data_IF_250700039130
#
_entry.id   IF_250700039130
#
_cell.length_a   1.000
_cell.length_b   1.000
_cell.length_c   1.000
_cell.angle_alpha   90.00
_cell.angle_beta   90.00
_cell.angle_gamma   90.00
#
_symmetry.space_group_name_H-M   'P 1'
#
loop_
_entity.id
_entity.type
_entity.pdbx_description
1 polymer ?
#
# COMPACT_ATOMS: atom_id res chain seq x y z
N UNK A 1 -15.07 18.82 -4.15
CA UNK A 1 -14.47 17.71 -3.88
C UNK A 1 -13.47 18.54 -2.17
N UNK A 2 -12.77 17.59 -1.59
CA UNK A 2 -12.33 17.75 -0.31
C UNK A 2 -10.70 18.12 -1.40
N UNK A 3 -10.28 19.12 -0.62
CA UNK A 3 -8.59 19.14 -1.57
C UNK A 3 -7.87 18.20 -0.69
N UNK A 4 -7.41 17.66 -1.51
CA UNK A 4 -5.95 16.93 -1.01
C UNK A 4 -4.79 17.21 -2.13
N UNK A 5 -4.33 18.42 -2.45
CA UNK A 5 -3.31 18.57 -2.91
C UNK A 5 -2.28 18.71 -1.67
N UNK A 6 -2.50 18.74 -0.50
CA UNK A 6 -1.54 18.81 0.35
C UNK A 6 -1.10 17.34 0.72
N UNK A 7 -1.47 16.22 0.10
CA UNK A 7 -1.87 15.29 0.63
C UNK A 7 -0.65 14.49 -0.24
N UNK A 8 0.33 13.37 0.57
CA UNK A 8 1.58 12.58 -0.37
C UNK A 8 0.82 11.53 -1.22
N UNK A 9 1.43 11.16 -2.10
CA UNK A 9 0.92 10.31 -3.43
C UNK A 9 2.10 8.92 -2.34
N UNK A 10 0.68 8.11 -2.45
CA UNK A 10 1.36 6.26 -1.81
C UNK A 10 0.25 5.36 -2.74
N UNK A 11 0.55 4.15 -2.39
CA UNK A 11 0.00 3.19 -2.90
C UNK A 11 -1.16 2.90 -2.30
N UNK A 12 -2.32 3.50 -2.67
CA UNK A 12 -3.84 2.74 -2.10
C UNK A 12 -4.32 1.70 -2.86
N UNK A 13 -5.12 0.70 -1.97
CA UNK A 13 -5.75 -0.51 -2.22
C UNK A 13 -6.92 -0.27 -1.47
N UNK A 14 -8.39 -1.10 -2.07
CA UNK A 14 -9.14 -1.33 -1.41
C UNK A 14 -9.59 -2.62 -2.21
N UNK A 15 -10.62 -3.31 -1.69
CA UNK A 15 -11.83 -4.34 -1.64
C UNK A 15 -12.65 -3.92 -1.60
N UNK A 16 -13.69 -4.47 -2.41
CA UNK A 16 -15.16 -4.68 -2.00
C UNK A 16 -15.62 -5.96 -2.19
N UNK A 17 -17.17 -6.16 -2.40
CA UNK A 17 -17.56 -7.43 -2.37
C UNK A 17 -19.21 -6.77 -2.43
N UNK A 18 -19.57 -7.46 -3.44
CA UNK A 18 -21.41 -7.63 -3.82
C UNK A 18 -21.60 -9.46 -3.84
N UNK A 19 -22.95 -9.74 -3.45
CA UNK A 19 -23.92 -10.83 -3.19
C UNK A 19 -24.83 -10.55 -3.74
N UNK A 20 -24.84 -11.59 -5.29
CA UNK A 20 -26.11 -11.77 -5.95
C UNK A 20 -26.59 -13.17 -5.70
N UNK A 21 -27.99 -13.35 -5.22
CA UNK A 21 -28.87 -14.59 -4.62
C UNK A 21 -29.74 -14.81 -6.27
N UNK A 22 -29.93 -16.14 -6.43
CA UNK A 22 -30.33 -16.32 -7.65
C UNK A 22 -31.33 -16.98 -6.50
N UNK A 23 -32.70 -17.28 -7.90
CA UNK A 23 -33.82 -18.33 -6.83
C UNK A 23 -33.45 -19.40 -7.15
N UNK A 24 -32.83 -20.09 -7.97
CA UNK A 24 -33.09 -20.99 -8.80
C UNK A 24 -31.74 -22.17 -8.99
N UNK A 25 -31.71 -23.24 -8.82
CA UNK A 25 -30.21 -24.05 -9.25
C UNK A 25 -29.87 -23.68 -10.64
N UNK A 26 -31.10 -24.12 -11.23
CA UNK A 26 -30.87 -23.95 -12.94
C UNK A 26 -30.37 -23.26 -13.23
N UNK A 27 -30.50 -21.80 -12.47
CA UNK A 27 -29.75 -20.57 -13.13
C UNK A 27 -28.62 -20.77 -13.01
N UNK A 28 -27.59 -21.24 -11.87
CA UNK A 28 -26.52 -21.63 -11.68
C UNK A 28 -26.08 -22.58 -12.92
N UNK A 29 -26.89 -23.47 -13.21
CA UNK A 29 -26.35 -24.59 -13.75
C UNK A 29 -25.97 -24.41 -15.40
N UNK A 30 -27.40 -23.19 -15.66
CA UNK A 30 -27.12 -22.14 -16.73
C UNK A 30 -25.97 -21.27 -17.20
N UNK A 31 -25.34 -20.82 -15.82
CA UNK A 31 -23.92 -20.06 -15.87
C UNK A 31 -22.44 -20.94 -16.02
N UNK A 32 -22.53 -21.91 -15.22
CA UNK A 32 -21.68 -22.98 -15.20
C UNK A 32 -21.82 -23.80 -16.96
N UNK A 33 -22.76 -23.78 -17.69
CA UNK A 33 -22.95 -24.52 -18.22
C UNK A 33 -22.61 -23.44 -19.80
N UNK A 34 -22.83 -22.32 -19.62
CA UNK A 34 -22.75 -21.56 -20.69
C UNK A 34 -23.51 -21.26 -21.68
N UNK A 35 -24.95 -21.69 -21.18
CA UNK A 35 -26.07 -21.64 -21.43
C UNK A 35 -27.58 -20.29 -21.42
N UNK A 36 -26.45 -19.20 -20.57
CA UNK A 36 -27.23 -17.97 -20.71
C UNK A 36 -27.55 -17.55 -21.68
N UNK A 37 -28.61 -17.17 -22.32
CA UNK A 37 -28.92 -16.21 -23.77
C UNK A 37 -28.22 -15.32 -24.20
N UNK A 38 -27.75 -14.01 -22.94
CA UNK A 38 -27.06 -13.27 -23.25
C UNK A 38 -25.48 -13.56 -23.39
N UNK A 39 -25.05 -14.45 -23.21
CA UNK A 39 -23.34 -14.84 -23.32
C UNK A 39 -22.83 -15.13 -21.96
N UNK A 40 -21.50 -15.01 -22.08
CA UNK A 40 -21.06 -15.23 -20.61
C UNK A 40 -21.24 -14.54 -19.51
N UNK A 41 -21.77 -14.90 -18.76
CA UNK A 41 -21.99 -13.96 -17.98
C UNK A 41 -20.98 -13.47 -16.95
N UNK A 42 -19.53 -13.88 -16.71
CA UNK A 42 -18.92 -13.64 -15.90
C UNK A 42 -18.17 -12.07 -17.14
N UNK A 43 -17.99 -13.00 -18.14
CA UNK A 43 -16.86 -11.82 -18.48
C UNK A 43 -17.58 -10.84 -19.34
N UNK A 44 -18.90 -10.97 -18.98
CA UNK A 44 -19.55 -9.11 -19.88
C UNK A 44 -19.38 -8.45 -18.47
N UNK A 45 -19.70 -9.39 -17.41
CA UNK A 45 -20.07 -8.17 -16.15
C UNK A 45 -18.62 -7.84 -15.40
N UNK A 46 -17.42 -8.88 -16.04
CA UNK A 46 -16.09 -8.05 -15.98
C UNK A 46 -15.92 -6.64 -16.81
N UNK A 47 -16.25 -6.99 -18.13
CA UNK A 47 -15.95 -6.02 -18.91
C UNK A 47 -16.86 -4.43 -18.37
N UNK A 48 -18.68 -4.68 -17.81
CA UNK A 48 -18.91 -4.11 -16.99
C UNK A 48 -18.12 -3.03 -15.99
N UNK A 49 -17.67 -4.19 -14.80
CA UNK A 49 -17.08 -3.53 -13.81
C UNK A 49 -15.87 -2.62 -13.72
N UNK A 50 -14.88 -3.21 -15.04
CA UNK A 50 -14.11 -2.57 -14.98
C UNK A 50 -14.25 -1.25 -16.47
N UNK A 51 -15.38 -0.90 -16.78
CA UNK A 51 -15.93 0.31 -17.32
C UNK A 51 -15.99 1.06 -16.50
N UNK A 52 -16.97 0.51 -15.52
CA UNK A 52 -17.61 1.54 -14.27
C UNK A 52 -16.42 1.58 -13.30
N UNK A 53 -15.49 1.16 -13.07
CA UNK A 53 -13.83 1.57 -12.30
C UNK A 53 -13.65 2.77 -12.71
N UNK A 54 -13.44 3.33 -13.79
CA UNK A 54 -13.14 4.27 -15.21
C UNK A 54 -13.65 5.46 -15.02
N UNK A 55 -15.16 4.94 -14.58
CA UNK A 55 -15.99 6.31 -15.24
C UNK A 55 -16.76 6.44 -13.42
N UNK A 56 -16.01 6.42 -12.94
CA UNK A 56 -16.74 6.19 -11.04
C UNK A 56 -16.60 8.37 -10.95
N UNK A 57 -15.74 9.18 -11.15
CA UNK A 57 -15.76 10.17 -11.08
C UNK A 57 -16.47 10.92 -12.05
N UNK A 58 -17.15 10.52 -13.06
CA UNK A 58 -18.02 10.76 -14.08
C UNK A 58 -19.93 10.24 -13.88
N UNK A 59 -19.71 9.74 -12.65
CA UNK A 59 -20.99 8.96 -12.24
C UNK A 59 -21.27 9.76 -10.73
N UNK A 60 -20.38 10.05 -9.95
CA UNK A 60 -20.71 10.55 -8.12
C UNK A 60 -19.50 11.68 -8.46
N UNK A 61 -20.18 12.92 -8.38
CA UNK A 61 -19.88 14.43 -8.63
C UNK A 61 -18.52 14.83 -7.78
N UNK A 62 -18.28 14.61 -6.29
CA UNK A 62 -17.73 14.44 -5.38
C UNK A 62 -16.49 13.99 -5.41
N UNK A 63 -16.44 12.60 -6.40
CA UNK A 63 -15.33 11.78 -6.51
C UNK A 63 -13.74 12.39 -7.17
N UNK A 64 -13.02 12.35 -6.90
CA UNK A 64 -11.44 12.85 -7.66
C UNK A 64 -11.38 11.86 -8.79
N UNK A 65 -11.23 12.45 -10.01
CA UNK A 65 -10.55 11.80 -11.24
C UNK A 65 -8.93 10.86 -10.17
N UNK A 66 -9.29 10.29 -10.64
CA UNK A 66 -7.70 9.42 -10.18
C UNK A 66 -7.65 8.04 -11.26
N UNK A 67 -5.85 7.73 -11.81
CA UNK A 67 -5.88 6.68 -12.61
C UNK A 67 -5.95 5.43 -11.64
N UNK A 68 -6.67 4.64 -12.50
CA UNK A 68 -6.56 3.40 -12.05
C UNK A 68 -5.97 2.39 -12.80
N UNK A 69 -4.75 2.20 -11.72
CA UNK A 69 -3.70 1.25 -12.99
C UNK A 69 -3.73 -0.28 -12.39
N UNK A 70 -4.76 -0.91 -11.46
CA UNK A 70 -4.86 -2.38 -11.61
C UNK A 70 -6.55 -2.17 -10.50
N UNK A 71 -7.32 -3.26 -11.68
CA UNK A 71 -8.70 -3.87 -11.24
C UNK A 71 -8.73 -5.55 -11.56
N UNK A 72 -8.64 -5.86 -10.54
CA UNK A 72 -8.95 -7.45 -10.09
C UNK A 72 -10.38 -8.00 -9.84
N UNK A 73 -11.05 -8.75 -10.16
CA UNK A 73 -12.81 -9.34 -10.37
C UNK A 73 -12.91 -10.69 -10.73
N UNK A 74 -13.21 -11.10 -9.23
CA UNK A 74 -13.11 -12.29 -8.80
C UNK A 74 -14.62 -12.79 -8.71
N UNK A 75 -15.23 -14.26 -8.88
CA UNK A 75 -16.02 -14.77 -8.58
C UNK A 75 -16.13 -16.01 -8.19
N UNK A 76 -17.09 -16.33 -7.20
CA UNK A 76 -16.88 -17.69 -6.49
C UNK A 76 -18.77 -17.73 -5.99
N UNK A 77 -18.74 -19.13 -6.78
CA UNK A 77 -20.33 -19.55 -6.53
C UNK A 77 -20.82 -20.27 -5.03
N UNK A 78 -21.53 -19.86 -4.36
CA UNK A 78 -21.59 -20.50 -2.73
C UNK A 78 -23.15 -21.22 -2.73
N UNK A 79 -24.10 -22.05 -3.46
CA UNK A 79 -25.28 -22.50 -3.45
C UNK A 79 -25.78 -21.75 -4.55
N UNK A 80 -26.88 -21.17 -4.19
CA UNK A 80 -27.38 -20.40 -4.91
C UNK A 80 -27.32 -18.76 -4.67
N UNK A 81 -25.60 -18.44 -4.13
CA UNK A 81 -25.27 -16.79 -3.90
C UNK A 81 -23.58 -17.09 -5.26
N UNK A 82 -23.95 -15.91 -6.26
CA UNK A 82 -22.63 -15.43 -6.70
C UNK A 82 -21.64 -14.38 -5.94
N UNK A 83 -20.99 -14.69 -5.46
CA UNK A 83 -19.99 -13.95 -4.57
C UNK A 83 -19.12 -12.85 -5.36
N UNK A 84 -18.91 -12.04 -5.22
CA UNK A 84 -17.98 -10.80 -6.35
C UNK A 84 -17.23 -10.11 -5.10
N UNK A 85 -15.84 -9.93 -5.71
CA UNK A 85 -14.80 -9.38 -4.98
C UNK A 85 -14.23 -8.32 -6.08
N UNK A 86 -14.07 -7.28 -6.13
CA UNK A 86 -13.67 -6.00 -6.68
C UNK A 86 -12.47 -5.57 -6.14
N UNK A 87 -11.18 -5.66 -6.60
CA UNK A 87 -9.93 -5.50 -5.63
C UNK A 87 -9.44 -3.94 -6.56
N UNK A 88 -8.69 -3.17 -6.44
CA UNK A 88 -8.07 -1.77 -6.72
C UNK A 88 -6.80 -1.30 -6.29
N UNK A 89 -6.13 -0.65 -7.29
CA UNK A 89 -5.07 -0.59 -6.86
C UNK A 89 -4.69 0.97 -7.74
N UNK A 90 -3.66 2.08 -6.79
CA UNK A 90 -3.35 3.32 -7.38
C UNK A 90 -2.29 3.63 -6.85
N UNK A 91 -1.41 4.64 -7.21
CA UNK A 91 -0.56 5.47 -6.59
C UNK A 91 -1.01 6.40 -6.55
N UNK A 92 -1.92 7.51 -5.89
CA UNK A 92 -2.72 8.21 -6.03
C UNK A 92 -2.77 9.24 -4.22
N UNK A 93 -3.43 10.52 -4.22
CA UNK A 93 -3.52 11.20 -2.82
C UNK A 93 -4.69 11.15 -2.16
N UNK A 94 -5.63 10.34 -2.75
CA UNK A 94 -6.79 9.57 -1.97
C UNK A 94 -6.65 7.98 -2.47
N UNK A 95 -7.74 7.62 -1.49
CA UNK A 95 -7.97 6.21 -1.41
C UNK A 95 -9.02 5.64 -2.80
N UNK A 96 -9.01 4.48 -3.18
CA UNK A 96 -9.43 3.98 -4.46
C UNK A 96 -11.37 3.19 -3.74
N UNK A 97 -11.69 3.40 -2.37
CA UNK A 97 -13.11 2.68 -1.80
C UNK A 97 -13.80 2.65 -2.51
N UNK A 98 -14.20 4.11 -3.51
CA UNK A 98 -15.51 4.11 -3.78
C UNK A 98 -15.59 3.38 -5.14
N UNK A 99 -14.58 3.50 -6.07
CA UNK A 99 -14.40 3.13 -7.13
C UNK A 99 -13.93 1.42 -7.45
N UNK A 100 -14.04 0.82 -6.29
CA UNK A 100 -14.07 -0.69 -5.82
C UNK A 100 -15.51 -1.20 -5.56
N UNK A 101 -16.28 -0.05 -4.40
CA UNK A 101 -17.43 -0.54 -4.66
C UNK A 101 -18.26 -0.10 -5.70
N UNK A 102 -18.33 0.75 -6.52
CA UNK A 102 -19.23 1.35 -7.60
C UNK A 102 -18.76 0.01 -8.78
N UNK A 103 -17.73 -0.23 -8.65
CA UNK A 103 -17.04 -1.16 -9.94
C UNK A 103 -18.14 -2.49 -9.14
N UNK A 104 -17.75 -3.28 -8.31
CA UNK A 104 -18.47 -3.99 -7.22
C UNK A 104 -20.11 -4.32 -7.24
N UNK A 105 -20.54 -2.74 -7.23
CA UNK A 105 -22.00 -2.60 -8.07
C UNK A 105 -22.18 -2.89 -9.03
N UNK A 106 -21.95 -2.23 -10.33
CA UNK A 106 -22.53 -2.40 -11.60
C UNK A 106 -21.88 -3.90 -12.14
N UNK A 107 -20.84 -4.47 -11.21
CA UNK A 107 -20.94 -5.59 -11.67
C UNK A 107 -22.01 -6.73 -11.15
N UNK A 108 -22.49 -6.51 -10.06
CA UNK A 108 -24.17 -6.99 -9.85
C UNK A 108 -25.02 -6.60 -10.49
N UNK A 109 -24.77 -5.39 -10.48
CA UNK A 109 -26.34 -4.91 -11.43
C UNK A 109 -26.60 -5.88 -13.00
N UNK A 110 -25.18 -5.73 -13.43
CA UNK A 110 -25.02 -6.62 -14.84
C UNK A 110 -25.36 -8.41 -14.78
N UNK A 111 -24.66 -8.78 -13.76
CA UNK A 111 -25.38 -10.18 -13.75
C UNK A 111 -26.91 -10.35 -13.24
N UNK A 112 -27.69 -8.96 -12.73
CA UNK A 112 -28.87 -9.44 -12.40
C UNK A 112 -29.69 -8.94 -14.08
N UNK A 113 -28.57 -7.80 -14.79
CA UNK A 113 -29.65 -7.54 -16.11
C UNK A 113 -29.41 -9.21 -17.45
N UNK A 114 -28.51 -9.76 -17.06
CA UNK A 114 -28.27 -11.12 -18.18
C UNK A 114 -28.59 -12.61 -17.61
N UNK A 115 -29.01 -12.21 -16.24
CA UNK A 115 -29.75 -14.02 -15.65
C UNK A 115 -31.36 -13.54 -15.76
N UNK A 116 -31.70 -12.42 -15.74
CA UNK A 116 -33.07 -11.98 -15.52
C UNK A 116 -34.06 -12.71 -16.86
N UNK A 117 -34.02 -12.65 -17.60
CA UNK A 117 -34.49 -13.53 -18.26
C UNK A 117 -34.66 -14.93 -18.17
N UNK A 118 -33.87 -15.91 -17.48
CA UNK A 118 -34.13 -17.02 -17.05
C UNK A 118 -34.28 -17.07 -15.23
N UNK A 119 -34.57 -16.23 -14.95
CA UNK A 119 -34.58 -16.31 -13.03
C UNK A 119 -35.18 -14.71 -12.91
N UNK A 120 -36.04 -14.66 -12.27
CA UNK A 120 -37.25 -13.25 -11.71
C UNK A 120 -37.19 -12.85 -10.43
N UNK A 121 -36.80 -13.87 -9.89
CA UNK A 121 -36.26 -14.02 -8.41
C UNK A 121 -34.92 -13.27 -8.07
N UNK A 122 -34.25 -12.76 -8.71
CA UNK A 122 -32.53 -12.16 -8.63
C UNK A 122 -32.64 -11.18 -7.39
N UNK A 123 -31.98 -11.12 -6.66
CA UNK A 123 -31.39 -10.26 -5.56
C UNK A 123 -29.99 -9.41 -5.91
N UNK A 124 -29.93 -8.70 -5.31
CA UNK A 124 -28.48 -7.89 -4.75
C UNK A 124 -28.60 -7.67 -3.59
N UNK A 125 -27.88 -8.43 -2.97
CA UNK A 125 -28.28 -8.77 -1.53
C UNK A 125 -27.00 -7.65 -0.52
N UNK A 126 -26.38 -7.74 -0.93
CA UNK A 126 -25.10 -6.87 -0.46
C UNK A 126 -24.12 -5.95 -1.41
N UNK A 127 -23.48 -4.80 -1.01
CA UNK A 127 -22.46 -4.44 -1.46
C UNK A 127 -22.05 -3.87 -0.22
N UNK A 128 -20.57 -4.12 0.14
CA UNK A 128 -19.75 -3.31 0.92
C UNK A 128 -18.23 -3.05 0.86
N UNK A 129 -17.60 -2.52 1.38
CA UNK A 129 -16.53 -2.54 1.51
C UNK A 129 -15.53 -3.54 2.15
N UNK A 130 -14.23 -4.54 2.18
CA UNK A 130 -14.21 -5.55 2.64
C UNK A 130 -12.68 -4.99 3.08
N UNK A 131 -12.02 -3.98 3.05
CA UNK A 131 -10.85 -3.56 3.05
C UNK A 131 -9.89 -2.51 2.41
N UNK A 132 -9.47 -1.99 3.03
CA UNK A 132 -8.78 -1.00 2.21
C UNK A 132 -7.34 -0.66 3.18
N UNK A 133 -6.38 0.00 2.17
CA UNK A 133 -4.45 -0.03 2.46
C UNK A 133 -4.32 1.39 1.97
N UNK A 134 -3.35 2.25 2.39
CA UNK A 134 -3.30 4.00 2.43
C UNK A 134 -3.46 4.44 3.04
N UNK A 135 -2.80 5.50 2.68
CA UNK A 135 -3.09 7.05 3.72
C UNK A 135 -2.39 7.20 5.36
N UNK A 136 -3.47 8.09 5.60
CA UNK A 136 -2.59 8.52 7.19
C UNK A 136 -3.38 6.99 8.24
N UNK A 137 -4.42 6.31 7.93
CA UNK A 137 -4.13 5.41 8.70
C UNK A 137 -3.86 4.99 8.54
N UNK A 138 -3.14 4.01 7.82
CA UNK A 138 -2.04 3.22 7.61
C UNK A 138 -0.86 3.52 8.05
N UNK A 139 -0.64 4.43 8.94
CA UNK A 139 1.08 4.65 9.97
C UNK A 139 0.95 2.97 10.03
N UNK A 140 1.67 1.99 9.79
CA UNK A 140 2.86 1.25 10.39
C UNK A 140 2.95 1.40 11.17
N UNK A 141 2.86 1.49 12.28
CA UNK A 141 3.21 0.96 13.29
C UNK A 141 3.99 -0.29 13.39
N UNK A 142 5.77 0.21 13.25
CA UNK A 142 6.39 -0.69 13.12
C UNK A 142 5.96 -2.05 14.32
N UNK A 143 5.69 -2.82 14.29
CA UNK A 143 5.14 -4.06 15.34
C UNK A 143 6.38 -4.65 15.18
N UNK A 144 7.90 -4.37 14.93
CA UNK A 144 8.84 -4.68 15.46
C UNK A 144 9.78 -3.05 16.49
N UNK A 145 10.00 -3.93 17.22
CA UNK A 145 11.17 -3.03 17.97
C UNK A 145 12.45 -1.95 17.46
N UNK A 146 12.15 -1.52 16.41
CA UNK A 146 12.87 -1.01 15.71
C UNK A 146 13.93 0.31 16.66
N UNK A 147 14.96 0.58 16.73
CA UNK A 147 15.95 1.32 17.18
C UNK A 147 16.30 2.01 16.29
N UNK A 148 16.89 3.35 16.32
CA UNK A 148 17.90 4.20 15.60
C UNK A 148 18.77 4.42 15.99
N UNK A 149 20.04 4.65 15.08
CA UNK A 149 21.19 5.58 15.49
C UNK A 149 21.33 6.69 14.45
N UNK A 150 21.79 7.57 14.72
CA UNK A 150 22.10 8.57 14.08
C UNK A 150 23.33 8.99 13.90
N UNK A 151 23.89 9.31 13.10
CA UNK A 151 25.67 9.68 12.92
C UNK A 151 25.40 10.75 11.81
N UNK A 152 26.42 11.83 12.65
CA UNK A 152 26.54 13.12 11.56
C UNK A 152 27.75 13.15 11.26
N UNK A 153 28.41 12.59 9.95
CA UNK A 153 29.54 13.02 9.10
C UNK A 153 29.91 14.45 9.37
N UNK A 154 30.82 15.20 9.57
CA UNK A 154 30.69 16.79 9.73
C UNK A 154 31.90 16.98 9.81
N UNK A 155 33.14 17.59 9.77
CA UNK A 155 34.25 18.15 10.00
C UNK A 155 34.14 19.32 10.87
N UNK A 156 33.29 20.63 10.50
CA UNK A 156 32.84 21.59 10.74
C UNK A 156 31.81 21.73 12.43
N UNK A 157 31.01 20.43 12.53
CA UNK A 157 30.79 20.01 13.45
C UNK A 157 31.20 19.05 14.15
N UNK A 158 32.36 18.31 14.23
CA UNK A 158 32.74 17.48 15.24
C UNK A 158 33.68 18.09 15.76
N UNK A 159 34.63 19.63 15.27
CA UNK A 159 35.12 20.38 15.55
C UNK A 159 34.76 21.50 16.70
N UNK A 160 33.45 21.21 16.55
CA UNK A 160 32.35 22.57 17.46
C UNK A 160 32.26 23.87 16.73
N UNK A 161 33.07 24.05 15.47
CA UNK A 161 32.58 25.18 14.62
C UNK A 161 31.03 25.40 14.17
N UNK A 162 30.43 24.75 14.31
CA UNK A 162 28.65 24.77 13.66
C UNK A 162 27.81 23.52 14.97
N UNK A 163 26.84 24.31 14.92
CA UNK A 163 25.51 23.24 15.67
C UNK A 163 25.13 22.51 14.49
N UNK A 164 24.78 21.41 14.96
CA UNK A 164 24.12 20.17 14.33
C UNK A 164 22.58 20.34 14.32
N UNK A 165 22.02 20.83 13.45
CA UNK A 165 20.94 21.16 12.51
C UNK A 165 19.95 19.88 12.45
N UNK A 166 20.83 19.16 11.23
CA UNK A 166 20.33 17.94 10.65
C UNK A 166 20.15 16.89 11.97
N UNK A 167 20.98 16.23 12.17
CA UNK A 167 21.05 15.37 13.37
C UNK A 167 19.93 15.66 14.46
N UNK A 168 19.57 16.65 14.72
CA UNK A 168 18.80 17.12 16.02
C UNK A 168 17.02 17.24 14.85
N UNK A 169 17.20 17.23 13.96
CA UNK A 169 15.70 17.57 13.19
C UNK A 169 15.49 15.95 12.64
N UNK A 170 16.77 15.00 12.11
CA UNK A 170 16.09 13.51 12.12
C UNK A 170 15.78 12.83 13.37
N UNK A 171 16.49 13.39 14.36
CA UNK A 171 16.07 12.90 15.86
C UNK A 171 14.43 13.41 16.34
N UNK A 172 14.08 14.60 16.16
CA UNK A 172 12.93 15.11 15.93
C UNK A 172 11.39 14.28 15.10
N UNK A 173 11.88 13.76 13.98
CA UNK A 173 11.01 13.45 13.45
C UNK A 173 11.19 11.69 13.75
N UNK A 174 12.32 11.09 13.81
CA UNK A 174 11.92 9.76 14.50
C UNK A 174 11.45 9.60 16.18
N UNK A 175 11.79 10.53 16.17
CA UNK A 175 10.48 11.14 17.90
C UNK A 175 9.80 10.80 17.84
N UNK A 176 8.52 11.45 17.21
CA UNK A 176 6.80 11.81 16.28
C UNK A 176 6.85 10.07 15.98
N UNK A 177 7.46 9.49 15.36
CA UNK A 177 7.01 8.13 14.85
C UNK A 177 7.83 7.05 15.80
N UNK A 178 7.88 7.54 17.10
CA UNK A 178 8.17 6.27 18.13
C UNK A 178 9.20 5.63 17.73
N UNK A 179 9.96 5.90 17.26
CA UNK A 179 11.12 5.19 16.80
C UNK A 179 12.49 5.70 18.04
N UNK A 180 12.45 4.80 18.90
CA UNK A 180 13.65 5.03 20.18
C UNK A 180 15.27 5.08 19.14
N UNK A 181 15.70 6.17 19.79
CA UNK A 181 17.52 6.82 19.42
C UNK A 181 18.26 5.50 20.38
N UNK A 182 19.01 4.36 19.67
CA UNK A 182 19.90 4.21 20.59
C UNK A 182 21.02 4.54 20.51
N UNK A 183 21.31 5.58 19.82
CA UNK A 183 22.49 6.22 19.40
C UNK A 183 22.57 7.50 18.99
N UNK A 184 23.46 8.38 19.21
CA UNK A 184 23.56 9.69 18.57
C UNK A 184 25.03 10.50 18.33
N UNK A 185 25.58 10.26 17.63
CA UNK A 185 27.45 10.37 17.50
C UNK A 185 27.57 11.23 16.22
N UNK A 186 28.55 12.42 16.87
CA UNK A 186 29.13 13.40 15.63
C UNK A 186 30.53 12.84 15.00
N UNK A 187 30.50 12.54 14.10
CA UNK A 187 32.16 12.26 13.86
C UNK A 187 32.93 12.81 12.71
N UNK A 188 34.18 13.25 12.40
CA UNK A 188 34.88 13.76 11.14
C UNK A 188 34.31 13.38 10.11
N UNK A 189 34.45 14.16 9.00
CA UNK A 189 33.94 12.99 7.48
C UNK A 189 35.09 12.43 6.79
N UNK A 190 35.55 11.33 7.50
CA UNK A 190 37.09 10.35 7.49
C UNK A 190 36.03 9.06 7.28
N UNK A 191 36.39 7.98 5.92
CA UNK A 191 35.86 6.99 5.58
C UNK A 191 35.50 5.97 6.81
N UNK A 192 37.35 5.92 7.47
CA UNK A 192 37.58 5.12 8.19
C UNK A 192 36.80 4.77 9.82
N UNK A 193 36.86 6.17 10.12
CA UNK A 193 35.97 6.76 11.13
C UNK A 193 34.80 5.95 11.22
N UNK A 194 33.97 6.84 9.71
CA UNK A 194 32.62 6.11 9.34
C UNK A 194 32.28 5.01 9.25
N UNK A 195 33.41 3.81 8.84
CA UNK A 195 33.26 2.94 8.89
C UNK A 195 32.65 2.22 10.50
N UNK A 196 34.16 2.33 10.53
CA UNK A 196 34.42 2.08 12.36
C UNK A 196 32.87 1.66 13.55
N UNK A 197 32.29 3.61 13.36
CA UNK A 197 31.47 3.48 13.96
C UNK A 197 30.14 2.56 13.71
N UNK A 198 29.94 2.81 11.61
CA UNK A 198 28.86 1.68 11.58
C UNK A 198 29.01 0.21 11.95
N UNK A 199 30.54 -0.53 11.88
CA UNK A 199 30.42 -1.69 12.36
C UNK A 199 30.03 -1.88 14.10
N UNK A 200 30.98 -1.39 14.80
CA UNK A 200 30.43 -1.11 16.10
C UNK A 200 28.79 -0.91 16.03
N UNK A 201 28.26 -0.45 15.57
CA UNK A 201 26.43 -0.11 16.18
C UNK A 201 25.76 -1.22 15.13
N UNK A 202 26.55 -2.12 14.08
CA UNK A 202 25.95 -3.25 13.60
C UNK A 202 26.30 -3.88 15.01
N UNK A 203 27.00 -4.17 16.00
CA UNK A 203 27.47 -5.39 16.79
C UNK A 203 26.11 -5.37 18.41
N UNK A 204 26.79 -3.78 18.82
CA UNK A 204 25.84 -3.71 19.53
C UNK A 204 23.64 -3.79 19.28
N UNK A 205 23.45 -3.46 17.97
CA UNK A 205 22.51 -3.73 17.98
C UNK A 205 21.91 -5.54 17.80
N UNK A 206 23.16 -6.12 17.59
CA UNK A 206 22.85 -7.66 17.58
C UNK A 206 22.93 -7.77 18.86
N UNK A 207 23.53 -7.81 19.71
CA UNK A 207 23.53 -8.24 21.38
C UNK A 207 22.39 -7.90 22.02
N UNK A 208 21.59 -6.75 21.78
CA UNK A 208 20.21 -6.30 22.12
C UNK A 208 19.11 -7.37 21.41
N UNK A 209 19.83 -8.28 21.07
CA UNK A 209 18.45 -9.04 19.88
C UNK A 209 18.37 -10.48 21.32
N UNK A 210 19.60 -10.84 22.03
CA UNK A 210 19.87 -12.38 22.40
C UNK A 210 20.05 -13.36 21.28
N UNK A 211 19.95 -13.02 20.45
CA UNK A 211 19.93 -13.85 19.02
C UNK A 211 21.40 -14.71 19.00
N UNK A 212 21.41 -15.83 19.53
CA UNK A 212 22.54 -16.42 19.29
C UNK A 212 23.12 -16.56 17.29
N UNK A 213 23.72 -16.21 17.39
CA UNK A 213 24.23 -16.23 15.74
C UNK A 213 23.54 -17.52 14.83
N UNK A 214 22.79 -16.78 13.94
CA UNK A 214 22.24 -18.08 13.25
C UNK A 214 22.80 -17.57 11.73
N UNK A 215 23.11 -18.77 11.52
CA UNK A 215 24.22 -18.52 10.01
C UNK A 215 22.80 -18.87 8.82
N UNK A 216 21.86 -17.96 8.37
CA UNK A 216 20.58 -18.05 7.69
C UNK A 216 20.88 -17.37 6.71
N UNK A 217 20.86 -17.61 5.51
CA UNK A 217 21.24 -16.39 4.15
C UNK A 217 20.29 -15.68 3.49
N UNK A 218 18.78 -16.14 4.46
CA UNK A 218 17.41 -14.94 4.02
C UNK A 218 17.63 -14.00 5.23
N UNK A 219 18.61 -13.36 5.79
CA UNK A 219 17.62 -12.16 7.19
C UNK A 219 17.92 -10.87 6.68
N UNK A 220 16.81 -11.09 5.80
CA UNK A 220 16.74 -9.28 5.72
C UNK A 220 16.59 -8.23 6.92
N UNK A 221 17.45 -8.00 7.24
CA UNK A 221 17.52 -6.49 7.74
C UNK A 221 16.89 -5.07 7.83
N UNK A 222 15.83 -5.30 8.42
CA UNK A 222 15.37 -3.96 8.32
C UNK A 222 15.49 -3.02 9.41
N UNK A 223 16.96 -2.46 9.14
CA UNK A 223 17.41 -1.51 10.08
C UNK A 223 17.70 -0.05 9.14
N UNK A 224 17.30 1.10 10.15
CA UNK A 224 17.53 2.57 9.57
C UNK A 224 18.80 3.35 9.93
N UNK A 225 19.65 2.91 9.64
CA UNK A 225 20.86 4.03 9.53
C UNK A 225 20.49 4.91 8.69
N UNK A 226 20.26 6.21 9.42
CA UNK A 226 20.75 7.41 8.51
C UNK A 226 21.86 8.09 8.98
N UNK A 227 22.62 8.15 7.46
CA UNK A 227 23.86 8.81 7.65
C UNK A 227 23.86 10.63 7.32
N UNK A 228 24.43 11.34 7.87
CA UNK A 228 24.28 12.50 7.37
C UNK A 228 25.59 13.01 7.02
N UNK A 229 25.50 13.09 5.51
CA UNK A 229 27.09 13.90 5.04
C UNK A 229 26.51 15.33 5.12
N UNK A 230 27.41 16.19 5.63
CA UNK A 230 27.44 17.27 5.22
C UNK A 230 28.15 17.88 3.44
N UNK A 231 28.06 19.40 3.49
CA UNK A 231 28.69 19.31 1.84
C UNK A 231 29.58 19.76 1.81
N UNK A 232 30.27 18.40 1.81
CA UNK A 232 31.99 17.99 1.02
C UNK A 232 31.99 18.50 -0.46
N UNK A 233 33.25 19.71 -0.74
CA UNK A 233 33.06 19.38 -2.45
C UNK A 233 33.71 18.13 -2.69
N UNK A 234 32.54 17.80 -3.59
CA UNK A 234 33.37 16.71 -4.61
C UNK A 234 34.56 17.18 -4.79
N UNK A 235 35.66 16.46 -4.74
CA UNK A 235 36.59 16.31 -5.67
C UNK A 235 36.56 15.34 -6.86
N UNK A 236 36.20 15.90 -7.68
CA UNK A 236 36.48 15.17 -8.89
C UNK A 236 37.86 14.53 -9.41
N UNK A 237 37.94 13.45 -8.95
CA UNK A 237 39.02 12.40 -9.15
C UNK A 237 38.84 12.13 -11.07
N UNK A 238 39.30 12.93 -11.70
CA UNK A 238 39.39 12.68 -13.45
C UNK A 238 40.85 11.88 -12.88
N UNK A 239 40.10 10.02 -13.51
CA UNK A 239 41.04 9.19 -13.85
C UNK A 239 40.17 8.75 -15.16
N UNK A 240 41.59 9.17 -16.58
CA UNK A 240 42.04 8.79 -17.48
C UNK A 240 41.82 7.24 -17.98
#
# INVERSE_FOLDING_TARGET
MVDITHKKVTLREATASAVVRVSREQTIQAIEEKKVPKGDVFEMSRAAGLLAVKKTPEMLPDCHPLPIEYTGINYEIKGLEIHIQCTLKTIYKTGVEVEAMHGASVVALNLYDMLKPLDKGIEIEKIKLLEKKGGKSDTHTLKTKVKAAVVVCSDSISKGKKEDRAGKAIIENLDKWGIPIADYTIIPDEVDQIRSKVEVLRFDMMELRGDKCATEPNFKIQRVACIVQGPSPLRRTEHI
#
